data_IF_361285806304
#
_entry.id   IF_361285806304
#
_cell.length_a   1.000
_cell.length_b   1.000
_cell.length_c   1.000
_cell.angle_alpha   90.00
_cell.angle_beta   90.00
_cell.angle_gamma   90.00
#
_symmetry.space_group_name_H-M   'P 1'
#
loop_
_entity.id
_entity.type
_entity.pdbx_description
1 polymer ?
#
# COMPACT_ATOMS: atom_id res chain seq x y z
N UNK A 1 -41.26 -4.38 -40.67
CA UNK A 1 -42.33 -5.07 -40.65
C UNK A 1 -42.72 -5.87 -39.23
N UNK A 2 -43.16 -5.48 -38.87
CA UNK A 2 -44.69 -5.79 -37.91
C UNK A 2 -44.52 -6.80 -36.98
N UNK A 3 -44.83 -6.38 -35.67
CA UNK A 3 -46.04 -5.84 -34.86
C UNK A 3 -46.48 -7.73 -34.84
N UNK A 4 -47.08 -7.71 -33.17
CA UNK A 4 -48.43 -7.07 -32.48
C UNK A 4 -48.23 -7.67 -31.04
N UNK A 5 -47.81 -6.98 -29.85
CA UNK A 5 -49.13 -6.80 -28.78
C UNK A 5 -49.85 -7.92 -28.34
N UNK A 6 -49.43 -7.68 -26.59
CA UNK A 6 -50.81 -7.49 -25.89
C UNK A 6 -51.80 -8.37 -25.31
N UNK A 7 -52.14 -8.84 -23.98
CA UNK A 7 -53.21 -8.75 -23.51
C UNK A 7 -52.85 -9.15 -21.96
N UNK A 8 -53.39 -8.03 -21.35
CA UNK A 8 -54.16 -8.27 -19.69
C UNK A 8 -55.03 -9.53 -20.03
N UNK A 9 -55.28 -10.06 -18.13
CA UNK A 9 -56.25 -10.72 -17.68
C UNK A 9 -56.54 -10.72 -16.28
N UNK A 10 -57.06 -9.56 -15.61
CA UNK A 10 -57.50 -9.50 -14.33
C UNK A 10 -58.57 -10.19 -14.57
N UNK A 11 -58.65 -11.12 -13.07
CA UNK A 11 -60.47 -11.17 -12.68
C UNK A 11 -60.11 -11.66 -10.71
N UNK A 12 -61.19 -10.75 -10.56
CA UNK A 12 -61.55 -10.74 -9.22
C UNK A 12 -63.01 -11.71 -8.96
N UNK A 13 -63.06 -12.50 -8.05
CA UNK A 13 -64.51 -13.20 -7.72
C UNK A 13 -64.79 -12.84 -6.48
N UNK A 14 -65.86 -11.69 -6.37
CA UNK A 14 -66.60 -11.97 -5.03
C UNK A 14 -67.66 -13.05 -4.95
N UNK A 15 -68.33 -13.56 -3.88
CA UNK A 15 -69.04 -14.19 -3.81
C UNK A 15 -69.93 -14.27 -1.97
N UNK A 16 -71.25 -13.85 -2.79
CA UNK A 16 -72.12 -13.39 -1.44
C UNK A 16 -72.63 -14.72 -0.71
N UNK A 17 -72.71 -14.97 0.72
CA UNK A 17 -73.41 -16.06 1.51
C UNK A 17 -74.87 -15.40 1.59
N UNK A 18 -75.81 -16.15 1.53
CA UNK A 18 -77.18 -15.66 1.70
C UNK A 18 -77.70 -16.50 3.26
N UNK A 19 -78.28 -15.79 4.20
CA UNK A 19 -78.76 -16.05 5.55
C UNK A 19 -80.09 -16.98 5.14
N UNK A 20 -80.62 -17.84 6.04
CA UNK A 20 -81.38 -18.76 6.43
C UNK A 20 -81.82 -18.57 7.93
N UNK A 21 -83.07 -18.41 8.62
CA UNK A 21 -83.05 -18.41 10.10
C UNK A 21 -84.26 -19.75 9.96
N UNK A 22 -84.26 -20.80 11.23
CA UNK A 22 -84.86 -20.97 11.37
C UNK A 22 -85.28 -20.87 12.92
N UNK A 23 -86.19 -20.80 13.95
CA UNK A 23 -86.97 -20.47 14.73
C UNK A 23 -86.89 -21.82 15.53
N UNK A 24 -86.64 -22.25 16.56
CA UNK A 24 -87.03 -23.65 17.36
C UNK A 24 -86.57 -23.06 18.94
N UNK A 25 -87.89 -22.94 19.49
CA UNK A 25 -88.31 -23.03 20.93
C UNK A 25 -87.17 -24.17 22.44
N UNK A 26 -86.69 -24.37 23.06
CA UNK A 26 -86.32 -25.20 23.54
C UNK A 26 -84.93 -24.54 24.98
N UNK A 27 -85.83 -24.44 26.21
CA UNK A 27 -84.87 -24.67 27.65
C UNK A 27 -83.50 -23.98 27.64
N UNK A 28 -83.96 -22.43 28.69
CA UNK A 28 -82.72 -22.71 29.52
C UNK A 28 -82.02 -23.70 30.19
N UNK A 29 -80.71 -24.09 30.25
CA UNK A 29 -79.61 -24.22 30.53
C UNK A 29 -78.36 -23.47 31.18
N UNK A 30 -78.43 -23.26 32.36
CA UNK A 30 -77.09 -22.23 32.59
C UNK A 30 -75.84 -23.08 32.37
N UNK A 31 -75.37 -21.70 31.62
CA UNK A 31 -73.98 -21.78 31.27
C UNK A 31 -72.98 -21.86 31.88
N UNK A 32 -72.07 -22.75 32.46
CA UNK A 32 -70.48 -22.34 33.20
C UNK A 32 -69.77 -21.45 31.76
N UNK A 33 -68.86 -21.07 33.18
CA UNK A 33 -68.02 -19.70 32.80
C UNK A 33 -67.04 -20.60 31.99
N UNK A 34 -66.98 -20.20 30.60
CA UNK A 34 -65.91 -20.83 29.24
C UNK A 34 -64.43 -20.14 30.42
N UNK A 35 -63.85 -20.98 30.53
CA UNK A 35 -62.20 -20.38 30.91
C UNK A 35 -61.46 -20.11 29.42
N UNK A 36 -61.36 -19.09 29.18
CA UNK A 36 -60.70 -18.55 28.20
C UNK A 36 -59.00 -19.03 28.51
N UNK A 37 -58.48 -20.11 28.14
CA UNK A 37 -56.96 -20.25 28.08
C UNK A 37 -56.21 -19.12 27.59
N UNK A 38 -55.05 -18.58 28.33
CA UNK A 38 -54.85 -17.56 27.68
C UNK A 38 -53.84 -18.03 26.24
N UNK A 39 -54.25 -17.14 25.18
CA UNK A 39 -53.51 -17.07 24.03
C UNK A 39 -51.83 -16.86 23.92
N UNK A 40 -51.01 -18.18 23.96
CA UNK A 40 -49.51 -17.59 23.54
C UNK A 40 -48.87 -16.68 23.27
N UNK A 41 -48.17 -15.74 23.96
CA UNK A 41 -47.71 -14.56 24.01
C UNK A 41 -46.64 -15.61 22.36
N UNK A 42 -46.41 -14.18 21.34
CA UNK A 42 -45.79 -14.44 20.51
C UNK A 42 -43.90 -14.90 20.74
N UNK A 43 -43.32 -16.28 20.33
CA UNK A 43 -42.34 -16.43 20.94
C UNK A 43 -41.33 -15.20 20.50
N UNK A 44 -40.48 -14.71 21.11
CA UNK A 44 -39.67 -13.80 21.28
C UNK A 44 -38.74 -14.42 19.84
N UNK A 45 -38.41 -13.89 18.53
CA UNK A 45 -37.97 -14.77 17.42
C UNK A 45 -36.01 -14.03 18.43
N UNK A 46 -35.35 -15.33 18.21
CA UNK A 46 -34.32 -15.65 18.39
C UNK A 46 -34.00 -14.18 17.26
N UNK A 47 -32.30 -13.86 18.64
CA UNK A 47 -31.39 -12.82 17.68
C UNK A 47 -30.68 -13.42 16.26
N UNK A 48 -30.79 -12.66 15.11
CA UNK A 48 -30.39 -13.31 13.90
C UNK A 48 -28.96 -13.37 14.19
N UNK A 49 -27.86 -14.62 13.82
CA UNK A 49 -26.76 -14.52 14.12
C UNK A 49 -26.11 -13.84 13.69
N UNK A 50 -24.69 -13.03 14.37
CA UNK A 50 -24.11 -12.01 13.97
C UNK A 50 -23.42 -12.68 12.68
N UNK A 51 -23.58 -11.87 11.95
CA UNK A 51 -22.30 -12.13 10.40
C UNK A 51 -20.79 -12.44 11.15
N UNK A 52 -20.68 -13.42 10.09
CA UNK A 52 -19.30 -13.86 10.42
C UNK A 52 -17.89 -13.03 9.87
N UNK A 53 -17.24 -12.51 10.30
CA UNK A 53 -16.18 -11.94 10.59
C UNK A 53 -15.31 -12.02 9.13
N UNK A 54 -15.02 -11.12 8.57
CA UNK A 54 -13.99 -11.19 7.14
C UNK A 54 -12.85 -11.30 7.56
N UNK A 55 -11.97 -12.61 7.08
CA UNK A 55 -11.01 -13.10 7.47
C UNK A 55 -9.70 -12.27 6.74
N UNK A 56 -8.84 -12.02 7.54
CA UNK A 56 -8.26 -11.34 5.84
C UNK A 56 -6.63 -11.63 6.28
N UNK A 57 -5.37 -11.95 4.97
CA UNK A 57 -4.60 -12.50 5.64
C UNK A 57 -3.49 -11.65 5.23
N UNK A 58 -1.80 -11.53 5.72
CA UNK A 58 -1.35 -10.84 5.13
C UNK A 58 -0.21 -11.37 4.86
N UNK A 59 0.28 -12.23 3.57
CA UNK A 59 1.70 -12.56 3.33
C UNK A 59 3.23 -11.30 3.39
N UNK A 60 3.66 -10.96 4.39
CA UNK A 60 5.23 -10.74 4.04
C UNK A 60 6.63 -10.65 4.00
N UNK A 61 7.21 -10.62 3.10
CA UNK A 61 8.39 -10.83 2.63
C UNK A 61 9.64 -11.15 3.83
N UNK A 62 9.86 -10.21 4.64
CA UNK A 62 10.58 -9.72 6.11
C UNK A 62 9.64 -9.66 7.36
N UNK A 63 10.77 -9.86 8.27
CA UNK A 63 9.76 -9.55 9.50
C UNK A 63 8.86 -8.61 10.33
N UNK A 64 7.94 -8.24 11.05
CA UNK A 64 7.38 -7.22 11.15
C UNK A 64 8.47 -6.01 12.37
N UNK A 65 9.49 -6.97 12.64
CA UNK A 65 9.97 -5.94 13.47
C UNK A 65 11.28 -5.32 12.10
N UNK A 66 11.21 -5.46 11.29
CA UNK A 66 12.65 -4.89 10.62
C UNK A 66 13.16 -3.45 10.74
N UNK A 67 11.60 -2.61 10.61
CA UNK A 67 11.48 -1.41 11.01
C UNK A 67 11.55 -0.11 9.57
N UNK A 68 11.20 -1.35 8.93
CA UNK A 68 10.82 -0.90 7.47
C UNK A 68 9.92 -1.02 6.71
N UNK A 69 9.68 -1.53 5.64
CA UNK A 69 9.23 -1.80 4.81
C UNK A 69 7.69 -2.79 5.28
N UNK A 70 7.68 -4.31 5.79
CA UNK A 70 7.29 -4.80 7.14
C UNK A 70 6.47 -4.44 8.24
N UNK A 71 7.20 -3.53 8.60
CA UNK A 71 6.70 -2.66 9.60
C UNK A 71 6.14 -1.95 9.51
N UNK A 72 6.08 -1.03 8.02
CA UNK A 72 4.74 -0.10 7.64
C UNK A 72 3.32 -0.72 7.19
N UNK A 73 4.08 -1.62 6.74
CA UNK A 73 2.76 -2.39 6.23
C UNK A 73 2.07 -3.01 7.62
N UNK A 74 3.01 -3.89 8.91
CA UNK A 74 1.92 -4.51 10.00
C UNK A 74 1.03 -3.30 10.71
N UNK A 75 1.91 -2.22 10.65
CA UNK A 75 1.14 -0.90 11.09
C UNK A 75 -0.12 -0.72 10.65
N UNK A 76 -0.37 -0.54 9.57
CA UNK A 76 -1.29 -0.55 8.68
C UNK A 76 -3.08 -1.51 8.56
N UNK A 77 -2.06 -3.00 9.21
CA UNK A 77 -2.94 -4.26 9.10
C UNK A 77 -3.76 -3.48 10.60
N UNK A 78 -2.83 -3.24 11.45
CA UNK A 78 -3.43 -2.97 12.90
C UNK A 78 -4.80 -1.48 12.89
N UNK A 79 -4.87 -0.86 12.05
CA UNK A 79 -5.20 0.19 11.55
C UNK A 79 -6.68 -0.52 11.21
N UNK A 80 -7.08 -1.75 10.04
CA UNK A 80 -7.67 -2.43 9.87
C UNK A 80 -8.28 -3.03 11.22
N UNK A 81 -7.78 -3.60 12.22
CA UNK A 81 -8.60 -3.99 13.46
C UNK A 81 -8.92 -2.91 14.02
N UNK A 82 -8.57 -1.81 13.95
CA UNK A 82 -8.92 -0.93 14.97
C UNK A 82 -10.34 0.15 14.26
N UNK A 83 -10.18 0.06 13.21
CA UNK A 83 -11.38 0.83 12.17
C UNK A 83 -12.48 0.04 12.40
N UNK A 84 -12.53 -1.26 12.63
CA UNK A 84 -13.67 -2.33 11.80
C UNK A 84 -14.00 -3.33 13.02
N UNK A 85 -13.13 -3.77 14.42
CA UNK A 85 -13.15 -4.36 15.28
C UNK A 85 -13.63 -5.58 14.94
N UNK A 86 -15.01 -6.36 15.48
CA UNK A 86 -15.17 -7.52 15.38
C UNK A 86 -15.84 -7.77 13.90
N UNK A 87 -15.78 -7.08 13.27
CA UNK A 87 -16.22 -7.44 11.83
C UNK A 87 -14.92 -7.55 10.72
N UNK A 88 -14.13 -7.79 11.74
CA UNK A 88 -12.52 -8.19 10.77
C UNK A 88 -11.77 -9.38 11.84
N UNK A 89 -11.17 -10.18 11.04
CA UNK A 89 -10.24 -10.62 11.64
C UNK A 89 -8.58 -10.96 10.91
N UNK A 90 -7.92 -10.26 11.28
CA UNK A 90 -6.33 -10.33 10.39
C UNK A 90 -5.58 -11.17 11.25
N UNK A 91 -4.76 -11.78 10.25
CA UNK A 91 -3.45 -12.47 10.16
C UNK A 91 -2.53 -12.26 9.31
N UNK A 92 -1.08 -12.79 9.60
CA UNK A 92 0.16 -12.82 8.56
C UNK A 92 0.76 -14.07 8.86
N UNK A 93 1.59 -14.14 7.59
CA UNK A 93 2.76 -15.11 7.62
C UNK A 93 4.10 -13.79 7.48
N UNK A 94 5.02 -14.38 8.09
CA UNK A 94 6.22 -13.17 7.87
C UNK A 94 7.46 -13.96 7.29
N UNK A 95 8.26 -13.50 6.88
CA UNK A 95 9.86 -13.91 6.01
C UNK A 95 9.19 -15.16 5.04
N UNK A 96 7.81 -14.78 4.14
CA UNK A 96 7.66 -15.35 3.34
C UNK A 96 8.81 -15.32 1.80
N UNK A 97 9.62 -16.23 1.49
CA UNK A 97 10.79 -15.50 0.35
C UNK A 97 9.96 -15.37 -1.08
N UNK A 98 10.34 -14.77 -1.87
CA UNK A 98 9.61 -14.38 -2.99
C UNK A 98 10.03 -15.54 -4.34
N UNK A 99 9.64 -16.88 -3.72
CA UNK A 99 10.01 -17.68 -4.90
C UNK A 99 8.64 -19.02 -4.64
N UNK A 100 8.96 -20.10 -4.91
CA UNK A 100 7.64 -21.14 -5.49
C UNK A 100 7.09 -21.46 -3.82
N UNK A 101 7.82 -21.17 -2.65
CA UNK A 101 7.09 -20.81 -1.30
C UNK A 101 6.08 -19.77 -1.22
N UNK A 102 6.09 -18.77 -1.99
CA UNK A 102 5.09 -17.87 -2.01
C UNK A 102 3.88 -18.19 -2.34
N UNK A 103 3.84 -19.00 -3.01
CA UNK A 103 2.49 -19.78 -3.92
C UNK A 103 1.75 -20.40 -3.01
N UNK A 104 2.67 -21.55 -2.38
CA UNK A 104 2.01 -22.67 -0.88
C UNK A 104 1.89 -21.97 -0.04
N UNK A 105 2.65 -20.60 0.39
CA UNK A 105 1.63 -19.63 1.65
C UNK A 105 0.55 -19.22 1.78
N UNK A 106 0.07 -18.82 0.00
CA UNK A 106 -0.57 -18.47 -0.17
C UNK A 106 -1.89 -19.02 -0.18
N UNK A 107 -1.88 -20.46 -1.07
CA UNK A 107 -2.74 -21.20 -0.74
C UNK A 107 -3.31 -21.65 0.31
N UNK A 108 -2.07 -21.69 1.53
CA UNK A 108 -2.88 -22.45 2.87
C UNK A 108 -3.64 -21.07 3.36
N UNK A 109 -3.29 -19.32 3.50
CA UNK A 109 -4.20 -18.42 3.96
C UNK A 109 -5.59 -18.78 3.04
N UNK A 110 -5.76 -19.18 1.76
CA UNK A 110 -7.23 -19.61 1.03
C UNK A 110 -7.96 -20.52 2.10
N UNK A 111 -7.14 -21.74 2.15
CA UNK A 111 -7.72 -22.87 2.77
C UNK A 111 -7.93 -22.78 4.73
N UNK A 112 -6.91 -21.77 4.33
CA UNK A 112 -7.39 -21.24 6.15
C UNK A 112 -8.68 -20.79 6.24
N UNK A 113 -9.43 -20.29 4.52
CA UNK A 113 -11.03 -19.35 4.96
C UNK A 113 -10.53 -17.86 5.06
N UNK A 114 -9.37 -17.58 4.58
CA UNK A 114 -9.50 -16.08 4.50
C UNK A 114 -10.18 -15.64 3.64
N UNK A 115 -10.92 -14.67 3.04
CA UNK A 115 -11.72 -13.93 1.75
C UNK A 115 -11.31 -12.97 1.11
N UNK A 116 -10.18 -12.16 1.77
CA UNK A 116 -8.85 -11.62 1.34
C UNK A 116 -7.94 -11.54 1.74
N UNK A 117 -6.30 -11.20 0.87
CA UNK A 117 -5.25 -11.62 1.01
C UNK A 117 -4.41 -10.50 0.91
N UNK A 118 -3.41 -9.63 1.55
CA UNK A 118 -2.63 -9.16 0.64
C UNK A 118 -1.32 -9.80 0.65
N UNK A 119 -0.79 -9.61 -0.69
CA UNK A 119 0.80 -9.95 -0.93
C UNK A 119 1.64 -8.81 -0.89
N UNK A 120 2.57 -8.37 0.10
CA UNK A 120 3.28 -7.09 0.06
C UNK A 120 4.55 -7.13 -0.21
N UNK A 121 4.37 -7.32 -1.42
CA UNK A 121 6.30 -7.31 -1.98
C UNK A 121 5.71 -7.83 -3.94
N UNK A 122 7.07 -7.25 -4.27
CA UNK A 122 6.98 -7.30 -5.77
C UNK A 122 6.64 -8.45 -6.47
N UNK A 123 7.24 -9.64 -5.83
CA UNK A 123 7.90 -11.14 -6.13
C UNK A 123 6.57 -11.87 -5.80
N UNK A 124 5.70 -11.59 -5.32
CA UNK A 124 4.56 -12.30 -5.21
C UNK A 124 3.36 -12.32 -6.61
N UNK A 125 3.43 -11.56 -7.24
CA UNK A 125 2.65 -11.01 -8.52
C UNK A 125 2.53 -12.45 -9.28
N UNK A 126 3.29 -13.37 -9.46
CA UNK A 126 3.15 -14.50 -10.44
C UNK A 126 2.03 -15.91 -9.12
N UNK A 127 2.69 -15.92 -8.19
CA UNK A 127 2.14 -16.85 -7.73
C UNK A 127 0.71 -16.15 -7.25
N UNK A 128 0.39 -15.00 -6.54
CA UNK A 128 -0.59 -14.61 -6.41
C UNK A 128 -2.01 -14.75 -7.29
N UNK A 129 -1.22 -14.18 -8.84
CA UNK A 129 -1.97 -14.67 -10.15
C UNK A 129 -2.70 -16.26 -10.36
N UNK A 130 -1.52 -17.36 -10.05
CA UNK A 130 -1.94 -18.47 -10.04
C UNK A 130 -2.92 -18.61 -9.07
N UNK A 131 -3.05 -18.23 -7.70
CA UNK A 131 -3.61 -18.65 -6.64
C UNK A 131 -5.22 -18.13 -6.92
N UNK A 132 -4.94 -16.54 -7.54
CA UNK A 132 -6.26 -16.00 -7.88
C UNK A 132 -6.90 -16.79 -9.06
N UNK A 133 -6.38 -16.94 -9.91
CA UNK A 133 -6.93 -18.11 -11.06
C UNK A 133 -7.76 -18.79 -10.68
N UNK A 134 -7.22 -19.50 -9.45
CA UNK A 134 -8.16 -21.39 -8.96
C UNK A 134 -9.00 -20.99 -8.31
N UNK A 135 -9.03 -19.56 -7.22
CA UNK A 135 -10.29 -19.35 -6.13
C UNK A 135 -10.79 -17.86 -6.28
N UNK A 136 -11.74 -18.05 -6.88
CA UNK A 136 -12.15 -16.53 -7.52
C UNK A 136 -13.28 -16.53 -6.73
N UNK A 137 -13.53 -16.83 -5.34
CA UNK A 137 -14.47 -16.39 -4.56
C UNK A 137 -13.62 -15.33 -3.37
N UNK A 138 -12.23 -15.29 -3.48
CA UNK A 138 -11.37 -14.56 -2.97
C UNK A 138 -10.68 -13.30 -3.54
N UNK A 139 -10.40 -12.16 -2.40
CA UNK A 139 -10.22 -11.07 -3.35
C UNK A 139 -8.31 -11.14 -2.97
N UNK A 140 -7.79 -10.29 -3.75
CA UNK A 140 -6.48 -10.29 -3.48
C UNK A 140 -5.78 -8.93 -4.11
N UNK A 141 -5.23 -8.71 -3.38
CA UNK A 141 -4.64 -7.05 -3.06
C UNK A 141 -2.65 -7.38 -2.99
N UNK A 142 -2.53 -6.82 -4.19
CA UNK A 142 -1.04 -7.08 -4.14
C UNK A 142 -0.12 -5.77 -4.37
N UNK A 143 0.84 -5.64 -3.49
CA UNK A 143 1.62 -4.52 -3.30
C UNK A 143 2.78 -4.51 -4.69
N UNK A 144 2.97 -3.33 -5.57
CA UNK A 144 3.82 -3.04 -6.19
C UNK A 144 3.69 -3.76 -7.24
N UNK A 145 2.89 -4.77 -7.82
CA UNK A 145 2.68 -5.31 -9.09
C UNK A 145 1.94 -4.58 -10.13
N UNK A 146 2.37 -4.90 -11.24
CA UNK A 146 1.37 -4.46 -12.65
C UNK A 146 0.52 -5.25 -13.33
N UNK A 147 0.72 -6.47 -13.16
CA UNK A 147 -0.78 -7.87 -13.62
C UNK A 147 -2.02 -7.40 -12.85
N UNK A 148 -3.14 -7.47 -13.24
CA UNK A 148 -4.69 -7.91 -12.45
C UNK A 148 -4.98 -8.81 -12.85
N UNK A 149 -6.36 -8.98 -12.18
CA UNK A 149 -7.31 -10.38 -12.32
C UNK A 149 -8.48 -10.05 -11.83
N UNK A 150 -9.60 -10.54 -12.63
CA UNK A 150 -10.80 -10.09 -11.91
C UNK A 150 -10.97 -10.03 -10.05
N UNK A 151 -10.39 -10.94 -9.59
CA UNK A 151 -10.24 -10.76 -8.62
C UNK A 151 -9.28 -10.69 -7.74
N UNK A 152 -8.15 -10.18 -8.37
CA UNK A 152 -6.57 -9.37 -7.87
C UNK A 152 -7.39 -7.46 -8.84
N UNK A 153 -6.18 -6.98 -7.70
CA UNK A 153 -5.76 -5.50 -7.92
C UNK A 153 -4.32 -5.57 -7.26
N UNK A 154 -4.04 -4.11 -7.64
CA UNK A 154 -2.80 -4.02 -7.59
C UNK A 154 -2.60 -2.77 -6.47
N UNK A 155 -1.80 -2.41 -5.93
CA UNK A 155 -1.76 -1.02 -5.13
C UNK A 155 0.11 -0.46 -4.91
N UNK A 156 0.04 0.73 -4.93
CA UNK A 156 1.75 1.20 -5.09
C UNK A 156 2.04 2.41 -4.49
N UNK A 157 2.72 2.84 -4.14
CA UNK A 157 3.18 4.24 -3.19
C UNK A 157 3.80 4.71 -4.43
N UNK A 158 3.92 6.11 -4.30
CA UNK A 158 5.09 7.34 -4.91
C UNK A 158 5.76 7.45 -4.00
N UNK A 159 6.76 6.26 -3.51
CA UNK A 159 8.06 6.10 -2.69
C UNK A 159 9.06 7.43 -3.18
N UNK A 160 8.94 7.84 -4.70
CA UNK A 160 9.95 8.67 -4.98
C UNK A 160 9.88 10.03 -5.02
N UNK A 161 8.20 10.55 -4.41
CA UNK A 161 8.19 12.19 -4.00
C UNK A 161 9.02 11.93 -2.47
N UNK A 162 9.17 11.04 -1.49
CA UNK A 162 9.82 10.87 -0.26
C UNK A 162 11.10 10.92 -1.07
N UNK A 163 11.55 10.39 -1.62
CA UNK A 163 12.80 9.88 -2.08
C UNK A 163 13.21 11.69 -2.51
N UNK A 164 13.00 12.39 -3.47
CA UNK A 164 13.13 13.70 -3.50
C UNK A 164 13.24 14.58 -2.50
N UNK A 165 12.61 14.73 -1.22
CA UNK A 165 12.40 15.55 -0.33
C UNK A 165 13.37 15.04 0.51
N UNK A 166 13.78 13.86 0.73
CA UNK A 166 14.85 13.54 1.33
C UNK A 166 16.61 14.10 0.39
N UNK A 167 16.56 13.88 -0.83
CA UNK A 167 17.35 14.69 -1.64
C UNK A 167 17.33 15.57 -1.27
N UNK A 168 16.55 16.47 -1.64
CA UNK A 168 16.67 17.93 -0.87
C UNK A 168 17.30 18.95 0.58
N UNK A 169 16.97 17.76 1.30
CA UNK A 169 18.05 18.39 2.41
C UNK A 169 19.49 17.58 2.39
N UNK A 170 19.67 16.52 1.75
CA UNK A 170 20.62 15.76 1.30
C UNK A 170 21.37 16.65 0.72
N UNK A 171 20.96 17.60 -0.32
CA UNK A 171 21.80 18.28 -1.00
C UNK A 171 22.34 19.82 -0.18
N UNK A 172 21.11 20.05 0.33
CA UNK A 172 21.54 20.76 1.70
C UNK A 172 22.99 20.69 2.72
N UNK A 173 22.75 19.32 3.39
CA UNK A 173 22.99 19.03 4.53
C UNK A 173 24.74 18.35 4.04
N UNK A 174 24.78 17.87 2.92
CA UNK A 174 25.90 17.75 2.43
C UNK A 174 27.31 18.69 2.09
N UNK A 175 28.49 18.17 2.96
CA UNK A 175 29.25 19.12 2.88
C UNK A 175 30.85 18.58 1.73
N UNK A 176 30.65 17.14 1.60
CA UNK A 176 31.52 16.21 0.63
C UNK A 176 30.65 16.88 -1.34
N UNK A 177 29.26 16.79 -1.44
CA UNK A 177 29.30 17.13 -2.60
C UNK A 177 28.76 15.18 -3.01
N UNK A 178 28.68 14.39 -2.26
CA UNK A 178 28.58 13.30 -2.54
C UNK A 178 27.67 12.43 -1.25
N UNK A 179 26.86 12.27 -1.91
CA UNK A 179 25.84 11.37 -0.95
C UNK A 179 25.89 9.79 -1.96
N UNK A 180 25.27 9.26 -0.89
CA UNK A 180 25.10 7.48 -1.27
C UNK A 180 23.84 6.98 -0.89
N UNK A 181 23.75 5.91 -1.70
CA UNK A 181 22.32 4.98 -1.82
C UNK A 181 22.58 3.51 -1.61
N UNK A 182 22.02 3.09 -0.76
CA UNK A 182 21.92 1.72 -0.59
C UNK A 182 20.51 0.73 -1.40
N UNK A 183 21.25 0.55 -2.74
CA UNK A 183 19.55 -0.23 -3.27
C UNK A 183 19.50 -1.55 -3.06
N UNK A 184 18.45 -2.17 -2.85
CA UNK A 184 18.01 -3.50 -2.93
C UNK A 184 17.98 -3.84 -4.28
N UNK A 185 16.96 -4.00 -4.80
CA UNK A 185 17.15 -4.74 -6.36
C UNK A 185 16.44 -3.79 -7.32
N UNK A 186 17.66 -4.43 -8.21
CA UNK A 186 17.50 -3.25 -9.68
C UNK A 186 16.54 -3.33 -10.35
N UNK A 187 15.08 -2.77 -9.72
CA UNK A 187 13.74 -2.77 -10.38
C UNK A 187 13.71 -1.44 -10.59
N UNK A 188 12.67 -1.21 -11.53
CA UNK A 188 12.32 0.50 -11.86
C UNK A 188 11.86 1.40 -10.77
N UNK A 189 10.83 0.64 -10.21
CA UNK A 189 10.97 1.62 -8.25
C UNK A 189 11.95 1.68 -7.87
N UNK A 190 12.82 1.02 -7.31
CA UNK A 190 14.53 1.55 -7.01
C UNK A 190 15.35 2.12 -7.56
N UNK A 191 15.23 2.19 -9.18
CA UNK A 191 15.88 3.01 -9.86
C UNK A 191 15.53 4.64 -9.53
N UNK A 192 13.85 4.54 -9.91
CA UNK A 192 13.15 5.55 -9.97
C UNK A 192 13.20 6.41 -8.80
N UNK A 193 13.58 5.67 -7.50
CA UNK A 193 13.61 6.57 -6.06
C UNK A 193 15.22 6.86 -5.89
N UNK A 194 16.39 6.23 -6.23
CA UNK A 194 17.41 6.99 -6.51
C UNK A 194 17.65 7.79 -7.18
N UNK A 195 17.03 7.92 -8.38
CA UNK A 195 16.86 9.01 -9.30
C UNK A 195 16.35 10.66 -9.00
N UNK A 196 15.03 10.25 -8.25
CA UNK A 196 14.32 11.18 -7.44
C UNK A 196 15.03 11.74 -6.41
N UNK A 197 16.34 10.87 -5.46
CA UNK A 197 16.84 11.48 -4.66
C UNK A 197 17.30 12.43 -5.52
N UNK A 198 18.35 11.72 -6.39
CA UNK A 198 19.63 12.62 -6.57
C UNK A 198 18.71 13.72 -7.55
N UNK A 199 17.53 13.75 -8.04
CA UNK A 199 17.24 15.08 -8.47
C UNK A 199 16.57 16.35 -7.34
N UNK A 200 16.61 15.73 -6.63
CA UNK A 200 15.80 16.65 -5.08
C UNK A 200 17.52 17.53 -4.69
N UNK A 201 18.39 16.64 -4.86
CA UNK A 201 19.94 16.82 -3.99
C UNK A 201 20.16 17.73 -4.88
N UNK A 202 20.28 17.82 -6.53
CA UNK A 202 20.60 19.00 -7.36
C UNK A 202 19.75 19.74 -7.79
N UNK A 203 18.39 20.04 -7.05
CA UNK A 203 17.69 21.32 -7.03
C UNK A 203 18.35 22.21 -6.06
N UNK A 204 19.29 21.53 -5.22
CA UNK A 204 19.64 22.25 -4.56
C UNK A 204 20.97 23.11 -4.60
N UNK A 205 22.17 21.79 -4.82
CA UNK A 205 23.38 21.51 -5.17
C UNK A 205 23.66 20.86 -6.66
N UNK A 206 23.81 21.49 -7.74
CA UNK A 206 23.66 20.97 -8.97
C UNK A 206 24.98 19.94 -9.38
N UNK A 207 25.84 20.24 -8.37
CA UNK A 207 27.23 19.50 -8.27
C UNK A 207 27.01 18.09 -7.72
N UNK A 208 26.20 18.04 -6.63
CA UNK A 208 26.13 16.59 -6.05
C UNK A 208 26.10 15.68 -7.11
N UNK A 209 26.75 14.42 -6.66
CA UNK A 209 26.89 12.88 -7.12
C UNK A 209 26.29 12.04 -6.10
N UNK A 210 25.34 10.75 -6.70
CA UNK A 210 25.13 9.81 -5.57
C UNK A 210 25.43 8.99 -6.06
N UNK A 211 26.39 8.09 -5.10
CA UNK A 211 26.94 6.77 -5.88
C UNK A 211 26.10 5.79 -5.40
N UNK A 212 25.77 4.16 -5.65
CA UNK A 212 25.10 3.74 -5.19
C UNK A 212 25.72 2.18 -5.23
N UNK A 213 25.14 1.46 -3.90
CA UNK A 213 25.55 0.03 -4.07
C UNK A 213 24.32 -0.48 -4.01
N UNK A 214 23.93 -1.85 -4.19
CA UNK A 214 23.44 -2.91 -4.72
C UNK A 214 23.57 -4.08 -3.59
N UNK A 215 22.92 -4.49 -2.90
CA UNK A 215 22.61 -5.42 -2.20
C UNK A 215 22.08 -6.74 -2.45
N UNK A 216 21.03 -6.60 -3.53
CA UNK A 216 20.64 -7.69 -4.41
C UNK A 216 19.57 -8.20 -3.44
N UNK A 217 18.96 -7.99 -2.59
CA UNK A 217 18.04 -8.17 -1.27
C UNK A 217 17.10 -7.12 -0.73
N UNK A 218 16.00 -7.49 -0.27
CA UNK A 218 15.35 -6.77 0.33
C UNK A 218 15.75 -6.00 1.73
N UNK A 219 15.51 -7.35 2.72
CA UNK A 219 16.30 -7.29 4.03
C UNK A 219 17.30 -8.15 4.30
N UNK A 220 18.64 -7.80 4.50
CA UNK A 220 20.05 -8.27 4.78
C UNK A 220 20.62 -7.02 5.73
N UNK A 221 20.52 -6.87 6.72
CA UNK A 221 21.16 -5.98 7.85
C UNK A 221 23.16 -5.93 7.60
N UNK A 222 23.61 -7.27 7.41
CA UNK A 222 24.95 -7.02 7.20
C UNK A 222 25.37 -6.95 5.95
N UNK A 223 24.91 -7.06 4.99
CA UNK A 223 25.04 -6.30 3.47
C UNK A 223 24.54 -5.21 3.68
N UNK A 224 23.30 -4.11 4.36
CA UNK A 224 23.28 -3.40 4.21
C UNK A 224 24.28 -2.39 4.85
N UNK A 225 24.90 -2.57 6.30
CA UNK A 225 25.69 -2.03 7.03
C UNK A 225 27.23 -2.43 5.85
N UNK A 226 27.35 -3.35 5.27
CA UNK A 226 28.84 -2.94 4.42
C UNK A 226 28.69 -2.13 3.02
N UNK A 227 27.59 -2.08 2.70
CA UNK A 227 27.04 -1.63 1.68
C UNK A 227 27.30 0.65 1.51
N UNK A 228 26.56 0.21 3.24
CA UNK A 228 26.70 1.83 3.77
C UNK A 228 27.95 2.16 3.85
N UNK A 229 28.81 1.10 4.46
CA UNK A 229 30.33 1.55 5.10
C UNK A 229 31.33 1.90 3.71
N UNK A 230 30.74 0.82 3.03
CA UNK A 230 31.66 1.48 1.54
C UNK A 230 31.75 2.73 0.84
N UNK A 231 30.08 3.08 0.81
CA UNK A 231 29.63 4.87 0.41
C UNK A 231 30.56 5.20 1.53
N UNK A 232 30.44 5.49 2.58
CA UNK A 232 31.06 6.15 3.25
C UNK A 232 32.41 6.35 3.01
N UNK A 233 32.98 5.54 3.03
CA UNK A 233 34.80 4.93 2.61
C UNK A 233 34.89 5.50 1.14
N UNK A 234 33.73 5.37 0.47
CA UNK A 234 33.82 5.77 -1.12
C UNK A 234 33.82 7.97 -0.99
N UNK A 235 33.70 8.32 0.26
CA UNK A 235 33.41 10.47 0.16
C UNK A 235 31.39 10.19 0.48
N UNK A 236 30.74 9.57 0.30
CA UNK A 236 29.41 9.85 1.03
C UNK A 236 29.60 10.37 2.22
N UNK A 237 28.67 11.74 2.71
CA UNK A 237 28.55 12.25 3.97
C UNK A 237 26.84 11.96 4.23
N UNK A 238 25.97 11.97 3.67
CA UNK A 238 24.47 11.28 3.68
C UNK A 238 24.42 10.33 3.02
N UNK A 239 23.28 9.49 3.58
CA UNK A 239 22.93 8.19 3.15
C UNK A 239 21.37 8.27 3.15
N UNK A 240 21.22 7.53 1.93
CA UNK A 240 19.50 7.14 1.70
C UNK A 240 20.05 5.83 1.55
N UNK A 241 18.60 4.73 2.21
CA UNK A 241 18.42 3.75 1.42
C UNK A 241 17.08 3.47 0.80
N UNK A 242 17.01 1.96 0.03
CA UNK A 242 15.73 1.66 -0.72
C UNK A 242 15.76 0.08 -0.41
N UNK A 243 16.29 -0.07 1.39
CA UNK A 243 16.47 -1.75 1.78
C UNK A 243 15.21 -1.42 2.83
N UNK A 244 14.96 -2.73 3.81
CA UNK A 244 14.24 -2.59 4.62
C UNK A 244 14.63 -2.30 5.94
N UNK A 245 15.80 -2.73 6.40
CA UNK A 245 16.47 -2.65 7.61
C UNK A 245 16.53 -1.32 8.08
N UNK A 246 16.83 -1.24 9.45
CA UNK A 246 17.61 0.08 9.93
C UNK A 246 19.31 0.58 9.90
N UNK A 247 19.33 -0.82 9.27
CA UNK A 247 20.78 -1.40 9.04
C UNK A 247 22.32 0.23 8.69
N UNK A 248 21.67 1.09 7.64
CA UNK A 248 22.16 2.08 6.92
C UNK A 248 22.21 3.26 7.81
N UNK A 249 21.04 3.65 8.67
CA UNK A 249 20.88 4.46 9.66
C UNK A 249 22.16 4.36 10.44
N UNK A 250 22.04 3.67 11.23
CA UNK A 250 22.89 2.74 12.49
C UNK A 250 24.28 3.05 11.77
N UNK A 251 24.59 2.50 11.01
CA UNK A 251 25.86 2.53 10.27
C UNK A 251 26.28 3.84 9.94
N UNK A 252 25.74 4.53 9.63
CA UNK A 252 25.81 6.66 9.27
C UNK A 252 25.97 6.95 10.85
N UNK A 253 25.60 6.54 11.53
CA UNK A 253 25.42 6.96 13.01
C UNK A 253 26.30 6.69 13.60
N UNK A 254 27.18 5.29 13.37
CA UNK A 254 28.44 4.58 14.21
C UNK A 254 29.63 5.09 13.63
N UNK A 255 29.38 6.03 12.00
CA UNK A 255 30.65 6.50 11.39
C UNK A 255 30.28 7.95 11.68
N UNK A 256 29.71 8.59 12.35
CA UNK A 256 29.15 9.90 12.67
C UNK A 256 28.97 10.46 11.20
N UNK A 257 28.05 10.38 10.58
CA UNK A 257 27.64 10.40 9.57
C UNK A 257 26.08 11.06 9.03
N UNK A 258 25.48 11.19 8.24
CA UNK A 258 23.98 11.65 8.20
C UNK A 258 23.19 10.51 7.30
N UNK A 259 21.80 10.15 7.60
CA UNK A 259 21.12 9.04 6.61
C UNK A 259 19.51 9.66 7.27
N UNK A 260 18.69 9.47 5.97
CA UNK A 260 17.43 9.35 6.41
C UNK A 260 16.99 7.80 6.82
N UNK A 261 15.76 7.63 7.16
CA UNK A 261 14.47 6.74 7.29
C UNK A 261 14.34 6.07 6.27
N UNK A 262 13.61 5.24 5.94
CA UNK A 262 12.84 4.78 4.96
C UNK A 262 11.65 3.97 5.22
N UNK A 263 10.56 4.04 4.59
CA UNK A 263 9.14 3.18 5.10
C UNK A 263 8.73 3.54 6.15
N UNK A 264 9.06 3.79 7.33
CA UNK A 264 8.56 4.23 8.57
C UNK A 264 9.50 5.36 9.35
N UNK A 265 9.22 5.86 10.47
CA UNK A 265 9.87 6.96 11.11
C UNK A 265 11.13 6.11 12.14
N UNK A 266 12.32 6.09 11.66
CA UNK A 266 13.53 5.46 11.93
C UNK A 266 14.08 6.05 12.96
N UNK A 267 13.85 7.72 13.54
CA UNK A 267 14.76 8.28 14.47
C UNK A 267 14.86 7.62 15.58
N UNK A 268 14.32 7.19 16.25
CA UNK A 268 14.72 5.74 16.97
C UNK A 268 16.21 4.90 17.07
N UNK A 269 16.53 4.63 15.79
CA UNK A 269 17.22 4.03 15.53
C UNK A 269 19.13 4.51 14.74
N UNK A 270 18.79 5.90 15.04
CA UNK A 270 20.04 6.40 14.63
C UNK A 270 20.24 8.06 14.78
N UNK A 271 19.52 8.10 16.08
CA UNK A 271 19.10 10.05 16.09
C UNK A 271 20.14 11.17 16.03
N UNK A 272 21.26 10.54 15.99
CA UNK A 272 22.57 11.79 15.72
C UNK A 272 22.50 11.99 14.15
N UNK A 273 22.15 10.52 13.62
CA UNK A 273 22.30 10.42 12.13
C UNK A 273 21.19 10.76 11.73
N UNK A 274 20.04 10.82 11.73
CA UNK A 274 18.67 10.75 11.33
C UNK A 274 18.87 12.65 10.98
N UNK A 275 18.22 12.45 9.70
CA UNK A 275 18.11 13.64 9.08
C UNK A 275 16.29 14.27 8.74
N UNK A 276 15.82 12.90 8.80
CA UNK A 276 14.19 12.33 8.29
C UNK A 276 14.09 11.23 8.31
N UNK A 277 12.85 11.15 7.79
CA UNK A 277 12.31 9.52 7.75
C UNK A 277 11.09 9.74 6.10
N UNK A 278 11.48 9.19 4.93
CA UNK A 278 10.59 8.87 3.89
C UNK A 278 9.76 8.04 4.52
N UNK A 279 8.44 8.17 4.63
CA UNK A 279 7.31 7.09 5.12
C UNK A 279 6.35 6.47 4.11
N UNK A 280 5.94 5.70 4.53
CA UNK A 280 4.63 5.26 3.56
C UNK A 280 3.40 4.55 4.74
N UNK A 281 2.43 5.13 4.26
CA UNK A 281 1.27 4.95 5.40
C UNK A 281 0.43 4.12 4.53
N UNK A 282 0.52 3.08 4.56
CA UNK A 282 -0.60 2.01 3.67
C UNK A 282 -1.96 2.05 4.57
N UNK A 283 -1.83 2.81 5.97
CA UNK A 283 -3.31 2.63 6.30
C UNK A 283 -4.74 3.04 5.57
N UNK A 284 -4.19 4.71 4.89
CA UNK A 284 -5.81 4.92 4.51
C UNK A 284 -6.37 3.85 3.01
N UNK A 285 -4.76 3.45 2.43
CA UNK A 285 -5.73 2.32 1.12
C UNK A 285 -6.34 0.84 1.93
N UNK A 286 -5.44 0.47 3.04
CA UNK A 286 -6.04 -0.40 3.66
C UNK A 286 -7.31 -0.10 4.40
N UNK A 287 -7.85 0.47 4.77
CA UNK A 287 -8.88 0.62 5.66
C UNK A 287 -9.59 0.78 4.34
N UNK A 288 -9.73 1.48 3.30
CA UNK A 288 -10.72 1.65 2.24
C UNK A 288 -11.08 0.22 1.62
N UNK A 289 -9.94 -0.56 0.88
CA UNK A 289 -9.57 -2.05 0.34
C UNK A 289 -10.69 -2.62 1.27
N UNK A 290 -10.61 -2.92 3.08
CA UNK A 290 -11.08 -3.37 3.70
C UNK A 290 -12.59 -3.13 3.81
N UNK A 291 -12.98 -1.98 3.68
CA UNK A 291 -14.44 -1.41 3.72
C UNK A 291 -15.11 -1.88 2.57
N UNK A 292 -14.25 -1.50 1.38
CA UNK A 292 -15.10 -1.99 -0.21
C UNK A 292 -15.65 -3.24 0.25
N UNK A 293 -14.31 -4.18 0.74
CA UNK A 293 -14.53 -5.52 1.15
C UNK A 293 -16.06 -5.96 1.77
N UNK A 294 -16.22 -5.60 3.02
CA UNK A 294 -17.64 -5.48 3.81
C UNK A 294 -19.01 -4.57 3.00
N UNK A 295 -18.70 -3.68 2.27
CA UNK A 295 -19.85 -2.95 1.98
C UNK A 295 -20.13 -4.28 0.30
N UNK A 296 -19.34 -4.79 -0.23
CA UNK A 296 -19.76 -5.95 -1.39
C UNK A 296 -19.44 -4.79 -2.77
N UNK A 297 -18.45 -3.67 -2.63
CA UNK A 297 -18.12 -2.98 -3.67
C UNK A 297 -16.66 -2.96 -3.82
N UNK A 298 -15.82 -4.31 -3.71
CA UNK A 298 -14.36 -4.00 -3.95
C UNK A 298 -14.49 -5.06 -5.18
N UNK A 299 -13.90 -4.46 -6.05
CA UNK A 299 -13.65 -4.90 -7.51
C UNK A 299 -12.14 -5.00 -7.78
N UNK A 300 -12.00 -6.33 -8.30
CA UNK A 300 -10.43 -6.37 -8.77
C UNK A 300 -9.87 -5.57 -10.16
N UNK A 301 -8.92 -6.00 -11.05
CA UNK A 301 -8.79 -5.77 -12.11
C UNK A 301 -8.46 -4.26 -12.30
N UNK A 302 -7.71 -3.38 -11.00
CA UNK A 302 -7.63 -2.10 -10.81
C UNK A 302 -6.42 -1.59 -10.45
N UNK A 303 -5.38 -1.05 -10.53
CA UNK A 303 -4.36 -0.90 -10.05
C UNK A 303 -4.21 1.00 -9.40
N UNK A 304 -3.83 1.23 -8.55
CA UNK A 304 -3.71 2.50 -7.59
C UNK A 304 -2.30 2.56 -7.27
N UNK A 305 -2.08 4.41 -7.68
CA UNK A 305 -0.66 4.43 -7.18
C UNK A 305 -0.61 5.94 -6.23
N UNK A 306 -0.62 5.75 -5.23
CA UNK A 306 -0.80 7.21 -4.14
C UNK A 306 0.25 7.63 -4.05
N UNK A 307 0.47 8.66 -3.29
CA UNK A 307 1.86 9.64 -3.03
C UNK A 307 1.17 10.69 -1.98
N UNK A 308 2.30 11.56 -1.57
CA UNK A 308 1.85 12.55 -0.55
C UNK A 308 0.24 13.12 -1.09
N UNK A 309 -0.38 13.36 -2.13
CA UNK A 309 -1.52 13.46 -2.36
C UNK A 309 -2.65 12.74 -1.52
N UNK A 310 -3.04 11.80 -1.39
CA UNK A 310 -3.25 10.92 -1.29
C UNK A 310 -3.15 10.62 0.59
N UNK A 311 -2.16 11.47 1.44
CA UNK A 311 -1.42 11.06 2.55
C UNK A 311 -0.76 9.12 2.68
N UNK A 312 -0.45 8.58 1.32
CA UNK A 312 0.38 7.47 1.55
C UNK A 312 2.10 7.99 2.00
N UNK A 313 2.18 8.73 1.21
CA UNK A 313 4.14 9.36 1.32
C UNK A 313 4.04 11.08 2.27
N UNK A 314 4.96 11.10 2.63
CA UNK A 314 5.33 11.65 3.66
C UNK A 314 6.95 11.72 3.88
N UNK A 315 7.28 13.09 4.19
CA UNK A 315 8.90 13.06 4.93
C UNK A 315 8.37 13.90 6.37
N UNK A 316 8.75 12.90 7.20
CA UNK A 316 8.36 13.51 9.14
C UNK A 316 9.70 13.28 9.79
N UNK A 317 9.55 13.78 11.05
CA UNK A 317 10.83 13.82 12.20
C UNK A 317 11.87 14.48 11.11
N UNK A 318 12.12 15.66 10.35
CA UNK A 318 13.38 16.33 10.01
C UNK A 318 14.00 16.82 11.13
N UNK A 319 15.40 16.35 11.28
CA UNK A 319 16.00 16.96 12.23
C UNK A 319 16.31 18.70 12.41
N UNK A 320 16.40 18.80 13.77
CA UNK A 320 16.13 20.08 14.18
C UNK A 320 17.91 20.90 13.67
N UNK A 321 18.66 21.04 13.25
CA UNK A 321 19.74 21.07 12.80
C UNK A 321 19.96 21.44 11.08
N UNK A 322 18.70 20.79 10.46
CA UNK A 322 18.55 21.07 8.79
C UNK A 322 17.77 22.77 8.78
N UNK A 323 18.13 23.22 7.67
CA UNK A 323 18.06 24.46 7.81
C UNK A 323 16.67 24.97 7.84
N UNK A 324 16.07 25.94 8.43
CA UNK A 324 14.57 26.41 8.09
C UNK A 324 13.92 26.65 7.17
N UNK A 325 15.34 27.31 5.98
CA UNK A 325 14.44 27.74 4.27
C UNK A 325 14.60 26.36 4.09
N UNK A 326 15.02 25.30 4.17
CA UNK A 326 15.16 23.84 3.91
C UNK A 326 13.60 22.97 3.82
N UNK A 327 13.38 23.38 5.74
CA UNK A 327 12.47 23.15 5.78
C UNK A 327 11.16 23.36 4.89
N UNK A 328 11.18 24.72 5.31
CA UNK A 328 10.00 25.76 4.26
C UNK A 328 10.05 24.90 2.80
N UNK A 329 11.81 24.34 2.13
CA UNK A 329 11.19 24.18 1.16
C UNK A 329 10.52 22.55 0.81
N UNK A 330 10.69 22.01 1.65
CA UNK A 330 9.93 20.78 2.39
C UNK A 330 8.17 20.76 2.19
N UNK A 331 8.13 21.99 3.10
CA UNK A 331 6.86 21.65 3.04
C UNK A 331 6.02 23.10 1.80
N UNK A 332 6.99 23.50 1.11
CA UNK A 332 6.38 23.90 -0.26
C UNK A 332 6.06 22.95 -1.34
N UNK A 333 6.77 21.96 -1.22
CA UNK A 333 6.78 20.71 -2.02
C UNK A 333 5.92 19.56 -1.60
N UNK A 334 5.62 19.50 -0.48
CA UNK A 334 4.56 18.76 0.03
C UNK A 334 3.47 19.05 -0.46
N UNK A 335 3.03 20.63 -0.53
CA UNK A 335 1.98 21.32 -0.87
C UNK A 335 2.08 21.87 -2.18
N UNK A 336 2.59 21.28 -2.92
CA UNK A 336 2.67 21.35 -4.25
C UNK A 336 2.59 19.77 -5.31
N UNK A 337 3.00 18.68 -4.36
CA UNK A 337 2.44 17.44 -4.44
C UNK A 337 1.09 17.18 -4.38
N UNK A 338 0.59 17.93 -3.27
CA UNK A 338 -0.65 17.51 -2.67
C UNK A 338 -1.64 18.33 -3.72
N UNK A 339 -1.91 19.75 -4.53
CA UNK A 339 -2.29 20.56 -5.41
C UNK A 339 -1.84 19.87 -6.77
N UNK A 340 -1.14 18.88 -6.95
CA UNK A 340 -0.41 18.58 -8.65
C UNK A 340 0.02 19.58 -9.00
N UNK A 341 0.52 20.75 -8.54
CA UNK A 341 1.56 21.85 -9.05
C UNK A 341 2.87 21.40 -8.75
N UNK A 342 3.43 20.84 -8.31
CA UNK A 342 4.84 20.74 -8.47
C UNK A 342 5.01 19.37 -8.96
N UNK A 343 5.32 19.11 -10.24
CA UNK A 343 6.04 17.68 -10.31
C UNK A 343 7.70 17.43 -10.57
N UNK A 344 8.19 16.54 -10.11
CA UNK A 344 9.76 15.74 -10.09
C UNK A 344 9.98 15.56 -10.98
N UNK A 345 9.67 15.22 -12.43
CA UNK A 345 10.22 14.38 -13.11
C UNK A 345 9.51 15.52 -14.46
N UNK A 346 9.19 16.77 -13.96
CA UNK A 346 9.46 17.85 -15.20
C UNK A 346 10.97 17.92 -16.04
N UNK A 347 10.88 17.99 -17.53
CA UNK A 347 12.55 18.04 -18.26
C UNK A 347 12.74 19.58 -18.05
N UNK A 348 13.98 19.69 -18.89
CA UNK A 348 14.60 18.87 -19.42
C UNK A 348 15.38 18.21 -17.94
N UNK A 349 15.74 16.83 -18.56
CA UNK A 349 16.28 15.63 -17.66
C UNK A 349 16.75 15.28 -18.50
N UNK A 350 18.36 15.03 -17.83
CA UNK A 350 19.55 14.14 -18.70
C UNK A 350 19.69 12.78 -17.64
N UNK A 351 19.47 11.50 -18.92
CA UNK A 351 20.61 10.61 -18.49
C UNK A 351 22.21 10.72 -17.70
N UNK A 352 22.24 9.68 -17.52
CA UNK A 352 24.18 9.73 -16.91
C UNK A 352 25.07 9.54 -18.06
N UNK A 353 24.60 9.34 -18.74
CA UNK A 353 25.33 9.06 -20.46
C UNK A 353 25.16 10.97 -21.23
N UNK A 354 24.79 11.59 -20.62
CA UNK A 354 23.94 12.59 -21.31
C UNK A 354 23.09 12.85 -22.57
N UNK A 355 22.46 11.68 -22.51
CA UNK A 355 21.16 11.31 -23.33
C UNK A 355 19.76 11.79 -22.67
N UNK A 356 19.02 13.15 -23.64
CA UNK A 356 17.77 13.61 -22.81
C UNK A 356 16.83 12.40 -22.48
N UNK A 357 16.31 12.12 -21.72
CA UNK A 357 15.41 11.17 -20.99
C UNK A 357 13.85 12.07 -21.32
N UNK A 358 13.79 13.35 -20.59
CA UNK A 358 12.33 14.02 -20.58
C UNK A 358 12.66 15.18 -21.54
N UNK A 359 12.22 15.62 -22.60
CA UNK A 359 12.67 17.19 -23.01
C UNK A 359 12.09 18.14 -22.09
N UNK A 360 12.19 19.28 -22.46
CA UNK A 360 12.24 20.18 -21.75
C UNK A 360 10.53 20.60 -21.72
N UNK A 361 10.16 21.40 -20.33
CA UNK A 361 8.71 21.52 -20.32
C UNK A 361 7.74 20.63 -20.49
N UNK A 362 8.40 19.15 -20.41
CA UNK A 362 7.16 17.95 -20.57
C UNK A 362 7.46 17.00 -19.54
N UNK A 363 6.44 16.91 -19.05
CA UNK A 363 6.14 15.72 -17.70
C UNK A 363 5.69 14.83 -17.84
N UNK A 364 6.70 13.40 -17.09
CA UNK A 364 6.92 12.32 -17.62
C UNK A 364 5.52 11.26 -16.81
N UNK A 365 4.45 10.59 -17.42
CA UNK A 365 3.69 9.82 -17.20
C UNK A 365 3.69 8.61 -16.24
N UNK A 366 3.08 8.19 -15.57
CA UNK A 366 3.02 6.95 -15.03
C UNK A 366 3.71 5.76 -15.51
N UNK A 367 3.23 5.52 -16.92
CA UNK A 367 3.69 4.49 -17.75
C UNK A 367 5.66 4.42 -17.65
N UNK A 368 6.16 6.21 -18.36
CA UNK A 368 7.40 5.94 -18.22
C UNK A 368 8.37 5.54 -16.97
N UNK A 369 7.51 6.34 -15.93
CA UNK A 369 7.95 6.70 -14.30
C UNK A 369 8.07 4.45 -13.65
N UNK A 370 7.01 3.95 -14.44
CA UNK A 370 6.56 2.25 -13.93
C UNK A 370 8.09 1.74 -15.21
N UNK A 371 8.20 2.09 -15.87
CA UNK A 371 9.52 1.52 -16.90
C UNK A 371 10.75 2.00 -16.82
N UNK A 372 11.05 2.54 -15.68
CA UNK A 372 12.43 3.48 -15.75
C UNK A 372 13.62 2.19 -15.61
N UNK A 373 14.62 2.56 -16.67
CA UNK A 373 15.70 1.54 -16.30
C UNK A 373 17.33 2.16 -16.03
N UNK A 374 17.06 3.37 -16.18
CA UNK A 374 18.23 3.86 -16.51
C UNK A 374 18.64 5.27 -15.00
N UNK A 375 20.17 5.80 -14.80
CA UNK A 375 19.62 6.75 -14.23
C UNK A 375 20.01 7.92 -14.80
N UNK A 376 19.56 8.94 -13.90
CA UNK A 376 19.63 10.55 -14.29
C UNK A 376 21.21 11.28 -13.89
N UNK A 377 21.46 12.30 -14.25
CA UNK A 377 22.70 12.82 -14.67
C UNK A 377 22.95 12.86 -13.23
N UNK A 378 24.45 12.54 -12.41
CA UNK A 378 25.03 13.04 -11.41
C UNK A 378 24.66 11.55 -10.47
N UNK A 379 24.04 10.30 -11.02
CA UNK A 379 24.09 8.85 -9.96
C UNK A 379 25.24 8.43 -11.26
N UNK A 380 26.00 7.61 -10.54
CA UNK A 380 27.62 7.37 -10.77
C UNK A 380 27.52 5.71 -10.95
N UNK A 381 27.77 5.11 -12.23
CA UNK A 381 27.76 3.74 -12.35
C UNK A 381 26.69 3.45 -13.92
N UNK A 382 26.38 1.88 -13.59
CA UNK A 382 25.05 1.66 -14.55
C UNK A 382 24.41 0.64 -13.82
N UNK A 383 23.00 0.73 -13.99
CA UNK A 383 22.40 0.12 -13.48
C UNK A 383 22.42 -1.56 -13.87
N UNK A 384 22.81 -2.38 -12.36
CA UNK A 384 23.31 -3.67 -12.71
C UNK A 384 22.10 -4.29 -13.72
N UNK A 385 22.22 -5.51 -14.88
CA UNK A 385 21.44 -6.07 -15.45
C UNK A 385 20.59 -5.27 -16.92
N UNK A 386 21.46 -3.99 -16.58
CA UNK A 386 20.61 -2.89 -17.80
C UNK A 386 21.39 -3.12 -19.48
N UNK A 387 22.03 -3.53 -20.10
CA UNK A 387 22.36 -3.98 -21.16
C UNK A 387 22.08 -5.43 -21.49
N UNK A 388 21.11 -5.95 -21.01
CA UNK A 388 20.45 -7.45 -21.30
C UNK A 388 19.27 -6.76 -22.28
N UNK A 389 19.60 -6.92 -23.45
CA UNK A 389 18.36 -6.70 -24.71
C UNK A 389 17.40 -7.50 -24.40
#
# INVERSE_FOLDING_TARGET
>A
MTNLQKRYFTMTALSAVAAAALVGCGKKEEAKPVVVAPTPAPAASAPAPKPEPLKIAFAYVGPVGDGGWTFAHDNARKEIDKAYGDKVVTSFVEKVPESADAERVIRDMVTQGNKMIFGTTFGYMEPMLKVAADNKGVKFEHATGYKTAENMRTYDSRTYEGAYMAGVIAGKMSKTGTVGVVGSIPIPEVIRNINSFTLGAQSVNPKIKTKVVWVNEWFNPPKETEAATALINGGADVLMQNTDSSAVLQTAEKMGKRAFGWDSDMTAYGPKAHLGSAIINWAPYYVKAVGEALDGKWTGGTSTWWGVKEGAIDMVSVAADVPDDTKKRIDEIRAGLKAGTFMIWKGPIMDNTGKELIAKDTVADDKFLGGLKTYVKGVEGKVPGGDKK
#
